data_IF_073170249847
#
_entry.id   IF_073170249847
#
_cell.length_a   1.000
_cell.length_b   1.000
_cell.length_c   1.000
_cell.angle_alpha   90.00
_cell.angle_beta   90.00
_cell.angle_gamma   90.00
#
_symmetry.space_group_name_H-M   'P 1'
#
loop_
_entity.id
_entity.type
_entity.pdbx_description
1 polymer ?
#
# COMPACT_ATOMS: atom_id res chain seq x y z
N UNK A 1 -17.27 -18.52 -22.78
CA UNK A 1 -17.90 -19.02 -21.38
C UNK A 1 -17.75 -18.30 -20.02
N UNK A 2 -18.23 -17.21 -20.12
CA UNK A 2 -18.00 -16.29 -18.88
C UNK A 2 -18.28 -17.20 -17.49
N UNK A 3 -17.25 -18.11 -16.69
CA UNK A 3 -17.34 -18.19 -15.47
C UNK A 3 -18.10 -17.30 -14.08
N UNK A 4 -19.21 -17.38 -13.60
CA UNK A 4 -19.61 -16.82 -12.68
C UNK A 4 -18.45 -16.38 -11.81
N UNK A 5 -17.99 -15.30 -11.08
CA UNK A 5 -16.71 -14.70 -9.94
C UNK A 5 -17.71 -15.42 -8.50
N UNK A 6 -19.21 -15.81 -8.32
CA UNK A 6 -19.76 -15.89 -7.35
C UNK A 6 -19.93 -17.33 -7.11
N UNK A 7 -19.23 -18.58 -7.60
CA UNK A 7 -19.83 -19.12 -7.28
C UNK A 7 -18.21 -19.79 -5.59
N UNK A 8 -18.39 -19.38 -4.61
CA UNK A 8 -17.55 -19.84 -3.50
C UNK A 8 -17.54 -21.03 -3.53
N UNK A 9 -16.37 -21.91 -3.76
CA UNK A 9 -16.78 -23.32 -3.19
C UNK A 9 -16.23 -23.33 -1.67
N UNK A 10 -16.93 -23.52 -0.79
CA UNK A 10 -16.58 -23.62 0.64
C UNK A 10 -15.35 -25.07 1.00
N UNK A 11 -14.43 -24.50 1.54
CA UNK A 11 -13.26 -25.15 1.94
C UNK A 11 -11.84 -24.94 0.55
N UNK A 12 -12.02 -24.26 -0.12
CA UNK A 12 -11.18 -23.10 -0.78
C UNK A 12 -11.08 -21.77 -0.16
N UNK A 13 -11.46 -21.67 0.44
CA UNK A 13 -11.41 -19.90 1.22
C UNK A 13 -10.07 -20.07 1.69
N UNK A 14 -8.91 -20.44 1.54
CA UNK A 14 -7.34 -20.34 1.71
C UNK A 14 -6.83 -19.89 0.18
N UNK A 15 -7.43 -20.51 -0.88
CA UNK A 15 -6.97 -19.75 -1.96
C UNK A 15 -7.55 -18.05 -2.27
N UNK A 16 -6.02 -17.69 -2.04
CA UNK A 16 -6.18 -15.96 -2.11
C UNK A 16 -6.99 -16.17 -3.71
N UNK A 17 -8.47 -15.26 -4.29
CA UNK A 17 -8.67 -14.67 -5.48
C UNK A 17 -7.45 -14.18 -5.91
N UNK A 18 -7.36 -14.20 -7.11
CA UNK A 18 -6.77 -12.99 -7.77
C UNK A 18 -6.23 -11.80 -7.31
N UNK A 19 -5.66 -11.52 -6.65
CA UNK A 19 -5.10 -10.36 -5.22
C UNK A 19 -5.32 -9.08 -6.75
N UNK A 20 -5.78 -8.48 -6.37
CA UNK A 20 -5.68 -7.12 -7.39
C UNK A 20 -4.35 -6.79 -8.01
N UNK A 21 -4.28 -6.86 -9.10
CA UNK A 21 -2.52 -6.53 -9.42
C UNK A 21 -2.22 -5.73 -8.62
N UNK A 22 -1.07 -6.13 -7.96
CA UNK A 22 0.11 -5.34 -6.81
C UNK A 22 0.49 -4.60 -8.32
N UNK A 23 -0.02 -3.65 -8.51
CA UNK A 23 0.76 -2.35 -9.42
C UNK A 23 2.06 -1.78 -8.69
N UNK A 24 3.34 -1.40 -9.07
CA UNK A 24 4.37 -0.71 -8.23
C UNK A 24 3.52 0.68 -8.10
N UNK A 25 2.82 0.76 -8.44
CA UNK A 25 1.82 2.31 -8.37
C UNK A 25 1.04 2.45 -6.84
N UNK A 26 0.57 1.20 -6.71
CA UNK A 26 -0.46 0.83 -5.42
C UNK A 26 0.56 0.32 -4.16
N UNK A 27 1.73 -0.03 -4.62
CA UNK A 27 2.66 -0.27 -3.27
C UNK A 27 3.14 1.05 -3.17
N UNK A 28 3.87 2.14 -4.26
CA UNK A 28 4.23 3.43 -3.45
C UNK A 28 3.07 4.15 -2.93
N UNK A 29 1.40 3.98 -3.17
CA UNK A 29 0.64 4.85 -2.40
C UNK A 29 0.32 4.28 -1.16
N UNK A 30 0.34 2.70 -1.37
CA UNK A 30 0.58 2.12 0.38
C UNK A 30 1.70 2.67 1.25
N UNK A 31 2.73 2.60 1.04
CA UNK A 31 3.87 3.60 1.33
C UNK A 31 3.24 4.38 1.75
N UNK A 32 3.09 5.84 1.04
CA UNK A 32 3.24 7.19 1.00
C UNK A 32 1.62 7.07 2.41
N UNK A 33 0.67 6.74 2.60
CA UNK A 33 -0.08 6.17 3.73
C UNK A 33 0.28 5.81 5.09
N UNK A 34 1.58 4.86 4.90
CA UNK A 34 2.38 4.54 6.07
C UNK A 34 2.95 5.49 6.94
N UNK A 35 3.59 6.04 5.94
CA UNK A 35 4.66 7.58 6.21
C UNK A 35 3.82 8.41 6.75
N UNK A 36 2.15 8.48 6.42
CA UNK A 36 1.76 9.84 7.19
C UNK A 36 1.04 9.26 8.34
N UNK A 37 0.89 7.81 8.51
CA UNK A 37 0.93 7.44 9.69
C UNK A 37 1.80 7.35 10.88
N UNK A 38 2.74 7.13 10.30
CA UNK A 38 4.00 7.42 11.04
C UNK A 38 4.13 8.83 11.12
N UNK A 39 4.50 9.23 10.42
CA UNK A 39 4.19 11.17 11.12
C UNK A 39 3.47 11.29 12.49
N UNK A 40 2.16 11.13 12.08
CA UNK A 40 1.27 12.02 13.45
C UNK A 40 1.40 10.94 14.37
N UNK A 41 2.57 9.58 15.03
CA UNK A 41 2.78 9.06 15.81
C UNK A 41 3.99 9.63 16.75
N UNK A 42 3.61 9.64 18.28
CA UNK A 42 4.75 10.43 19.18
C UNK A 42 5.57 8.69 19.08
N UNK A 43 7.06 8.85 18.74
CA UNK A 43 7.94 8.05 19.49
C UNK A 43 9.23 8.44 18.57
N UNK A 44 10.59 7.95 19.01
CA UNK A 44 11.90 7.87 18.56
C UNK A 44 11.76 6.74 17.05
N UNK A 45 11.54 5.95 17.51
CA UNK A 45 11.70 4.62 16.84
C UNK A 45 11.00 4.64 15.41
N UNK A 46 9.89 5.73 15.22
CA UNK A 46 9.07 6.12 13.76
C UNK A 46 10.25 6.64 13.14
N UNK A 47 11.24 7.41 13.45
CA UNK A 47 12.04 8.20 12.49
C UNK A 47 13.02 7.22 11.51
N UNK A 48 13.46 5.88 12.29
CA UNK A 48 13.91 5.03 11.25
C UNK A 48 13.01 4.07 10.37
N UNK A 49 11.71 4.19 10.78
CA UNK A 49 10.88 3.34 9.55
C UNK A 49 10.43 4.32 8.64
N UNK A 50 10.42 5.42 8.80
CA UNK A 50 10.26 6.29 8.19
C UNK A 50 11.33 6.42 6.71
N UNK A 51 12.65 6.63 7.32
CA UNK A 51 13.12 6.59 6.63
C UNK A 51 13.72 4.96 5.70
N UNK A 52 13.23 4.10 6.12
CA UNK A 52 13.12 3.30 5.02
C UNK A 52 11.96 2.74 4.34
N UNK A 53 10.56 4.03 4.60
CA UNK A 53 9.82 3.68 3.75
C UNK A 53 9.97 4.65 2.59
N UNK A 54 10.55 5.53 2.75
CA UNK A 54 11.44 6.57 2.06
C UNK A 54 11.88 6.16 0.66
N UNK A 55 12.96 5.02 1.52
CA UNK A 55 14.39 4.55 0.49
C UNK A 55 13.60 3.23 -0.41
N UNK A 56 12.39 2.86 -0.14
CA UNK A 56 11.28 1.72 -0.55
C UNK A 56 11.16 2.51 -1.42
N UNK A 57 10.26 3.55 -1.21
CA UNK A 57 9.67 4.18 -2.17
C UNK A 57 10.59 4.66 -3.29
N UNK A 58 11.93 5.45 -3.34
CA UNK A 58 12.75 5.36 -4.05
C UNK A 58 13.01 4.29 -5.01
N UNK A 59 12.97 2.93 -4.45
CA UNK A 59 13.62 1.68 -5.17
C UNK A 59 12.37 1.51 -6.24
N UNK A 60 11.14 1.74 -5.84
CA UNK A 60 9.69 1.18 -6.75
C UNK A 60 10.35 2.72 -7.59
N UNK A 61 10.27 3.40 -7.77
CA UNK A 61 10.60 4.64 -8.66
C UNK A 61 11.66 4.24 -9.60
N UNK A 62 12.76 3.47 -8.99
CA UNK A 62 13.72 3.22 -9.76
C UNK A 62 13.34 1.80 -11.07
N UNK A 63 12.53 1.16 -10.46
CA UNK A 63 12.40 -0.38 -11.16
C UNK A 63 11.19 0.23 -11.99
N UNK A 64 10.31 1.58 -12.02
CA UNK A 64 9.79 1.79 -12.31
C UNK A 64 10.00 1.92 -13.92
N UNK A 65 11.26 3.18 -13.66
CA UNK A 65 12.23 4.28 -14.87
C UNK A 65 12.52 2.84 -15.55
N UNK A 66 13.23 1.80 -14.60
CA UNK A 66 14.40 0.61 -15.32
C UNK A 66 13.34 0.20 -16.18
N UNK A 67 11.56 -0.09 -16.21
CA UNK A 67 10.95 -0.73 -16.75
C UNK A 67 10.27 0.16 -18.29
N UNK A 68 10.17 1.36 -18.25
CA UNK A 68 9.93 2.43 -18.62
C UNK A 68 8.30 2.60 -18.32
N UNK A 69 7.72 2.58 -17.54
CA UNK A 69 6.75 2.56 -16.83
C UNK A 69 6.61 4.15 -16.48
N UNK A 70 5.61 5.19 -17.26
CA UNK A 70 5.18 6.08 -16.33
C UNK A 70 4.64 5.88 -15.32
N UNK A 71 5.24 6.65 -14.03
CA UNK A 71 5.20 5.98 -12.16
C UNK A 71 4.73 7.71 -11.81
N UNK A 72 3.81 8.29 -11.88
CA UNK A 72 3.66 9.38 -11.13
C UNK A 72 3.53 9.15 -9.83
N UNK A 73 4.80 10.02 -8.66
CA UNK A 73 4.49 10.17 -7.29
C UNK A 73 3.61 10.60 -6.75
N UNK A 74 3.01 9.30 -5.91
CA UNK A 74 2.02 9.50 -4.81
C UNK A 74 2.23 10.82 -4.09
N UNK A 75 1.28 11.44 -3.78
CA UNK A 75 1.54 12.80 -3.33
C UNK A 75 0.15 12.15 -1.89
N UNK A 76 1.58 12.82 -0.51
CA UNK A 76 0.76 12.62 0.79
C UNK A 76 -0.47 12.81 0.64
N UNK A 77 -1.64 12.36 1.19
CA UNK A 77 -2.73 12.76 1.67
C UNK A 77 -2.84 14.25 2.91
N UNK A 78 -3.92 14.86 2.26
CA UNK A 78 -3.60 15.86 3.89
C UNK A 78 -4.27 15.92 4.87
N UNK A 79 -4.99 14.52 4.97
CA UNK A 79 -5.44 14.00 6.17
C UNK A 79 -5.72 12.85 5.91
N UNK A 80 -5.22 12.90 8.06
CA UNK A 80 -5.76 11.12 8.00
C UNK A 80 -7.39 10.58 8.59
N UNK A 81 -8.13 11.84 8.29
CA UNK A 81 -9.86 11.41 8.64
C UNK A 81 -10.36 10.04 8.29
N UNK A 82 -9.84 9.57 7.19
CA UNK A 82 -10.62 8.24 6.88
C UNK A 82 -9.85 7.31 7.17
N UNK A 83 -8.56 7.43 8.10
CA UNK A 83 -7.88 5.78 8.89
C UNK A 83 -8.43 5.88 10.21
N UNK A 84 -9.11 6.32 11.08
CA UNK A 84 -9.88 6.31 12.05
C UNK A 84 -10.32 5.37 12.48
N UNK A 85 -11.44 4.56 12.11
CA UNK A 85 -11.82 3.50 11.99
C UNK A 85 -10.97 2.32 11.85
N UNK A 86 -10.18 2.50 11.37
CA UNK A 86 -8.79 1.56 10.64
C UNK A 86 -8.05 1.15 12.02
N UNK A 87 -7.50 2.51 12.51
CA UNK A 87 -6.36 2.22 13.30
C UNK A 87 -6.68 1.93 14.70
N UNK A 88 -8.27 2.60 15.18
CA UNK A 88 -8.49 2.05 16.27
C UNK A 88 -8.13 0.37 16.78
N UNK A 89 -8.17 0.43 18.13
CA UNK A 89 -8.05 -1.29 18.50
C UNK A 89 -9.22 -1.36 19.65
N UNK A 90 -9.58 -2.65 19.42
CA UNK A 90 -10.96 -2.49 20.48
C UNK A 90 -10.61 -3.18 22.30
#
# INVERSE_FOLDING_TARGET
RSVSSKQRVTGLDFIPGLHPVLSLSKMDQTLAVYQQILTSLPSGNVLQISNDLENLRDLLHLLASSNSCPFPRTRSLKTLEGLDDVLEAS
#
